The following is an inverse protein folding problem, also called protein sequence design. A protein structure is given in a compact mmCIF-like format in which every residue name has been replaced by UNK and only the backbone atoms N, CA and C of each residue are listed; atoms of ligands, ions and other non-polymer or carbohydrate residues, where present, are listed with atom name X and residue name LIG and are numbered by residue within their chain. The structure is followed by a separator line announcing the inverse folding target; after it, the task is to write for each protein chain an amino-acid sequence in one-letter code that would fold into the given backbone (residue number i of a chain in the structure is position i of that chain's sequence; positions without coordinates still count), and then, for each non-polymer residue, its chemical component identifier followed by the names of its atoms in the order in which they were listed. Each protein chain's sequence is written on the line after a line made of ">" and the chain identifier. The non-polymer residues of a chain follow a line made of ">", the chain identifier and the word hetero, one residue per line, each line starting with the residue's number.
data_IF_219863265932
#
_entry.id   IF_219863265932
#
_cell.length_a   1.000
_cell.length_b   1.000
_cell.length_c   1.000
_cell.angle_alpha   90.00
_cell.angle_beta   90.00
_cell.angle_gamma   90.00
#
_symmetry.space_group_name_H-M   'P 1'
#
loop_
_entity.id
_entity.type
_entity.pdbx_description
1 polymer ?
#
# COMPACT_ATOMS: atom_id res chain seq x y z
N UNK A 1 -26.82 32.50 14.57
CA UNK A 1 -27.59 31.01 14.24
C UNK A 1 -26.99 30.19 14.99
N UNK A 2 -28.18 29.50 15.16
CA UNK A 2 -28.24 28.38 16.29
C UNK A 2 -27.48 26.69 16.08
N UNK A 3 -26.92 26.36 16.85
CA UNK A 3 -26.03 25.24 16.74
C UNK A 3 -27.40 24.02 16.68
N UNK A 4 -27.67 23.84 15.26
CA UNK A 4 -28.62 22.62 14.94
C UNK A 4 -27.68 21.44 15.32
N UNK A 5 -28.75 21.04 16.36
CA UNK A 5 -27.90 19.56 17.18
C UNK A 5 -28.44 18.32 16.41
N UNK A 6 -27.85 17.47 15.81
CA UNK A 6 -28.33 16.75 15.12
C UNK A 6 -28.03 15.70 15.48
N UNK A 7 -29.03 14.67 15.73
CA UNK A 7 -29.61 13.54 16.23
C UNK A 7 -28.97 12.17 15.61
N UNK A 8 -27.80 11.57 15.63
CA UNK A 8 -27.28 10.49 15.30
C UNK A 8 -27.76 9.17 15.64
N UNK A 9 -28.68 9.21 16.52
CA UNK A 9 -29.36 8.01 16.98
C UNK A 9 -29.22 7.42 18.57
N UNK A 10 -28.80 6.15 19.03
CA UNK A 10 -28.38 5.69 19.97
C UNK A 10 -27.12 4.92 20.28
N UNK A 11 -26.46 4.86 21.08
CA UNK A 11 -25.29 4.46 21.56
C UNK A 11 -24.73 3.77 22.10
N UNK A 12 -24.00 2.66 21.83
CA UNK A 12 -23.60 1.79 23.44
C UNK A 12 -22.06 1.87 23.70
N UNK A 13 -21.77 1.88 24.30
CA UNK A 13 -20.16 2.11 24.60
C UNK A 13 -19.30 0.48 24.27
N UNK A 14 -18.46 0.43 23.55
CA UNK A 14 -17.46 -0.34 22.98
C UNK A 14 -16.31 -0.91 23.52
N UNK A 15 -15.84 0.20 24.23
CA UNK A 15 -14.74 0.29 25.01
C UNK A 15 -14.62 1.50 25.40
N UNK A 16 -14.22 1.47 26.97
CA UNK A 16 -13.58 2.55 27.58
C UNK A 16 -11.96 2.70 28.34
N UNK A 17 -11.37 2.91 28.50
CA UNK A 17 -10.37 3.43 28.86
C UNK A 17 -10.25 4.34 30.55
N UNK A 18 -9.69 4.26 31.52
CA UNK A 18 -9.63 5.15 32.67
C UNK A 18 -8.24 5.37 33.08
N UNK A 19 -8.12 6.00 33.33
CA UNK A 19 -6.31 6.86 34.48
C UNK A 19 -6.83 7.19 35.12
N UNK A 20 -6.60 7.23 36.73
CA UNK A 20 -6.48 8.07 37.78
C UNK A 20 -8.01 7.61 38.31
N UNK A 21 -9.02 6.91 37.66
CA UNK A 21 -10.49 6.70 38.07
C UNK A 21 -10.83 7.97 37.17
N UNK A 22 -10.34 8.01 36.46
CA UNK A 22 -11.22 9.26 35.36
C UNK A 22 -11.30 8.49 33.67
N UNK A 23 -12.21 8.55 33.10
CA UNK A 23 -12.29 8.18 31.37
C UNK A 23 -12.07 9.34 30.85
N UNK A 24 -10.48 8.35 29.97
CA UNK A 24 -9.74 9.07 29.17
C UNK A 24 -9.94 9.40 27.68
N UNK A 25 -10.86 7.56 27.10
CA UNK A 25 -11.24 7.85 26.21
C UNK A 25 -13.01 6.59 26.22
N UNK A 26 -13.41 7.15 25.38
CA UNK A 26 -14.74 6.26 25.08
C UNK A 26 -15.10 5.73 23.35
N UNK A 27 -14.90 4.99 23.29
CA UNK A 27 -15.92 4.19 22.43
C UNK A 27 -17.22 3.82 21.58
N UNK A 28 -17.76 4.45 21.06
CA UNK A 28 -19.13 4.73 20.86
C UNK A 28 -19.49 3.90 19.42
N UNK A 29 -20.32 2.75 19.67
CA UNK A 29 -21.13 2.06 18.34
C UNK A 29 -22.37 2.20 18.40
N UNK A 30 -22.87 2.71 17.48
CA UNK A 30 -24.41 3.03 17.02
C UNK A 30 -25.02 1.93 16.76
N UNK A 31 -26.45 1.77 17.18
CA UNK A 31 -27.20 0.77 17.13
C UNK A 31 -27.59 0.63 15.84
N UNK A 32 -27.75 1.48 15.10
CA UNK A 32 -27.78 2.05 13.44
C UNK A 32 -26.62 2.58 12.86
N UNK A 33 -26.44 2.00 11.52
CA UNK A 33 -25.63 3.03 10.42
C UNK A 33 -25.87 4.40 10.50
N UNK A 34 -24.98 5.03 10.66
CA UNK A 34 -25.28 6.09 9.77
C UNK A 34 -25.79 6.52 8.30
N UNK A 35 -26.53 7.25 7.80
CA UNK A 35 -27.12 7.37 6.59
C UNK A 35 -26.45 8.35 6.18
N UNK A 36 -26.17 7.97 4.50
CA UNK A 36 -24.87 9.07 3.60
C UNK A 36 -25.22 10.33 3.73
N UNK A 37 -26.38 10.66 3.77
CA UNK A 37 -27.06 12.16 4.13
C UNK A 37 -26.51 12.85 5.56
N UNK A 38 -26.48 11.82 6.50
CA UNK A 38 -25.70 12.87 7.49
C UNK A 38 -24.64 12.17 7.98
N UNK A 39 -23.60 12.07 7.06
CA UNK A 39 -22.05 11.84 6.55
C UNK A 39 -21.73 13.16 5.82
N UNK A 40 -22.19 13.19 5.00
CA UNK A 40 -22.40 13.99 3.86
C UNK A 40 -22.41 15.59 4.41
N UNK A 41 -23.76 15.64 5.65
CA UNK A 41 -23.47 16.88 6.34
C UNK A 41 -21.82 17.30 7.03
N UNK A 42 -21.61 16.06 7.90
CA UNK A 42 -20.07 16.59 8.38
C UNK A 42 -18.83 16.56 7.44
N UNK A 43 -19.29 15.53 6.59
CA UNK A 43 -17.87 15.77 5.61
C UNK A 43 -18.67 15.71 3.81
N UNK A 44 -19.27 16.94 3.87
CA UNK A 44 -19.18 17.52 1.97
C UNK A 44 -18.75 17.11 1.21
N UNK A 45 -18.93 16.03 -0.21
CA UNK A 45 -18.62 15.26 -0.87
C UNK A 45 -17.67 16.49 -1.49
N UNK A 46 -16.34 16.09 -1.77
CA UNK A 46 -15.45 17.05 -2.25
C UNK A 46 -15.72 16.53 -3.69
N UNK A 47 -15.36 17.78 -4.64
CA UNK A 47 -15.30 17.47 -6.08
C UNK A 47 -14.35 15.99 -6.12
N UNK A 48 -14.84 15.33 -6.94
CA UNK A 48 -14.12 14.24 -7.22
C UNK A 48 -12.27 15.12 -8.05
N UNK A 49 -11.43 15.25 -7.35
CA UNK A 49 -10.21 15.41 -7.72
C UNK A 49 -9.89 14.39 -9.07
N UNK A 50 -8.91 14.87 -9.86
CA UNK A 50 -8.49 13.82 -10.62
C UNK A 50 -7.72 12.60 -10.68
N UNK A 51 -9.01 11.47 -10.00
CA UNK A 51 -7.88 10.68 -9.19
C UNK A 51 -7.33 9.68 -10.46
N UNK A 52 -6.14 9.36 -9.87
CA UNK A 52 -4.90 8.68 -10.64
C UNK A 52 -6.09 7.24 -11.38
N UNK A 53 -5.47 7.45 -12.45
CA UNK A 53 -5.98 6.50 -13.54
C UNK A 53 -5.34 4.96 -13.87
N UNK A 54 -5.95 4.17 -14.26
CA UNK A 54 -5.39 2.72 -14.30
C UNK A 54 -4.84 2.28 -15.62
N UNK A 55 -4.37 3.49 -16.53
CA UNK A 55 -3.49 3.17 -17.35
C UNK A 55 -1.98 2.12 -17.44
N UNK A 56 -1.48 2.36 -16.10
CA UNK A 56 -0.29 1.67 -15.86
C UNK A 56 -0.73 0.37 -16.43
N UNK A 57 -1.85 -0.29 -15.72
CA UNK A 57 -2.11 -1.94 -15.71
C UNK A 57 -1.53 -2.09 -17.38
N UNK A 58 -1.77 -1.54 -18.25
CA UNK A 58 -1.27 -2.20 -19.67
C UNK A 58 -0.18 -2.46 -20.02
N UNK A 59 0.82 -2.12 -18.88
CA UNK A 59 2.26 -2.18 -18.84
C UNK A 59 2.97 -3.36 -18.50
N UNK A 60 1.66 -3.76 -17.21
CA UNK A 60 2.36 -4.62 -16.21
C UNK A 60 2.80 -6.10 -16.25
N UNK A 61 2.09 -6.01 -17.76
CA UNK A 61 2.97 -7.68 -18.77
C UNK A 61 3.93 -7.61 -19.97
N UNK A 62 4.14 -6.25 -20.23
CA UNK A 62 5.10 -6.10 -21.15
C UNK A 62 6.22 -5.10 -20.76
N UNK A 63 5.60 -4.05 -20.32
CA UNK A 63 6.98 -2.43 -19.94
C UNK A 63 6.07 -2.35 -18.32
N UNK A 64 7.27 -3.71 -17.47
CA UNK A 64 7.08 -3.40 -15.19
C UNK A 64 7.88 -1.98 -15.08
N UNK A 65 8.74 -1.37 -15.81
CA UNK A 65 9.28 -0.12 -16.03
C UNK A 65 8.47 1.27 -16.08
N UNK A 66 7.61 1.27 -16.88
CA UNK A 66 6.39 2.06 -17.37
C UNK A 66 5.36 2.00 -16.39
N UNK A 67 5.21 0.71 -15.90
CA UNK A 67 3.88 0.55 -15.36
C UNK A 67 4.05 0.83 -13.53
N UNK A 68 5.79 0.34 -13.37
CA UNK A 68 6.08 1.29 -12.12
C UNK A 68 5.82 3.00 -11.84
N UNK A 69 6.57 3.51 -13.24
CA UNK A 69 6.59 4.82 -13.07
C UNK A 69 5.07 5.18 -13.23
N UNK A 70 4.15 5.07 -13.94
CA UNK A 70 3.17 5.23 -14.20
C UNK A 70 1.88 5.71 -12.74
N UNK A 71 2.41 4.33 -12.30
CA UNK A 71 1.79 4.29 -11.01
C UNK A 71 2.36 4.77 -10.07
N UNK A 72 3.26 5.16 -9.93
CA UNK A 72 4.00 5.85 -8.47
C UNK A 72 4.05 7.65 -9.20
N UNK A 73 3.78 7.70 -10.16
CA UNK A 73 3.70 9.45 -10.51
C UNK A 73 2.10 9.58 -10.07
N UNK A 74 0.99 8.65 -10.17
CA UNK A 74 0.28 9.61 -10.08
C UNK A 74 -0.47 8.71 -8.92
N UNK A 75 -0.02 7.64 -7.81
CA UNK A 75 -0.41 8.01 -6.61
C UNK A 75 0.63 8.79 -5.80
N UNK A 76 1.05 9.44 -6.02
CA UNK A 76 2.48 10.04 -5.17
C UNK A 76 2.95 10.87 -5.95
N UNK A 77 2.08 12.41 -6.27
CA UNK A 77 2.23 13.28 -6.99
C UNK A 77 3.66 14.01 -6.38
N UNK A 78 4.43 14.28 -7.54
CA UNK A 78 5.67 15.31 -6.95
C UNK A 78 5.78 16.86 -6.15
N UNK A 79 6.31 17.11 -5.59
CA UNK A 79 5.94 18.71 -4.56
C UNK A 79 5.86 19.83 -5.70
N UNK A 80 5.20 20.49 -5.82
CA UNK A 80 4.90 22.10 -6.30
C UNK A 80 6.14 22.22 -6.54
N UNK A 81 6.66 22.85 -7.77
CA UNK A 81 7.55 23.72 -8.01
C UNK A 81 7.79 24.81 -7.08
N UNK A 82 6.89 25.00 -6.28
CA UNK A 82 6.99 26.24 -5.21
C UNK A 82 7.39 25.87 -3.62
N UNK A 83 7.68 24.45 -3.57
CA UNK A 83 8.18 23.52 -1.90
C UNK A 83 9.58 23.12 -2.26
N UNK A 84 10.64 23.37 -3.85
CA UNK A 84 11.55 22.79 -4.36
C UNK A 84 12.24 23.42 -3.56
N UNK A 85 12.89 24.48 -2.73
CA UNK A 85 14.42 24.78 -2.63
C UNK A 85 15.54 24.00 -3.37
N UNK A 86 16.39 24.92 -4.30
CA UNK A 86 17.33 24.54 -5.71
C UNK A 86 17.91 22.67 -4.96
N UNK A 87 17.46 21.78 -5.90
CA UNK A 87 18.20 20.53 -6.21
C UNK A 87 19.48 20.76 -6.40
N UNK A 88 20.67 20.37 -5.74
CA UNK A 88 21.82 20.15 -6.59
C UNK A 88 22.11 19.70 -8.09
N UNK A 89 22.57 20.14 -9.01
CA UNK A 89 23.12 19.13 -10.09
C UNK A 89 23.28 17.92 -10.23
N UNK A 90 22.10 17.13 -11.37
CA UNK A 90 23.14 15.58 -10.80
C UNK A 90 24.38 15.70 -11.34
N UNK A 91 25.11 14.42 -9.95
CA UNK A 91 26.48 13.80 -10.14
C UNK A 91 26.45 13.28 -11.00
N UNK A 92 27.56 13.01 -12.22
CA UNK A 92 26.97 11.94 -13.09
C UNK A 92 27.73 10.41 -12.44
N UNK A 93 26.53 10.02 -11.92
CA UNK A 93 26.38 8.69 -10.91
C UNK A 93 27.08 7.19 -12.01
N UNK A 94 28.11 7.10 -11.75
CA UNK A 94 28.90 5.90 -12.08
C UNK A 94 27.76 4.36 -11.81
N UNK A 95 27.94 3.94 -13.51
CA UNK A 95 27.01 3.26 -13.59
C UNK A 95 27.20 2.00 -12.09
N UNK A 96 25.61 2.42 -11.33
CA UNK A 96 25.74 1.54 -9.75
C UNK A 96 25.39 0.17 -10.33
N UNK A 97 26.43 -0.83 -9.50
CA UNK A 97 26.18 -2.59 -9.86
C UNK A 97 25.01 -2.90 -9.74
N UNK A 98 23.59 -1.79 -9.55
CA UNK A 98 22.51 -2.38 -9.08
C UNK A 98 21.43 -2.54 -10.39
N UNK A 99 20.52 -3.48 -10.22
CA UNK A 99 19.47 -3.65 -11.32
C UNK A 99 18.83 -2.46 -11.49
N UNK A 100 18.44 -2.54 -12.74
CA UNK A 100 17.49 -1.68 -13.44
C UNK A 100 16.19 -1.41 -12.81
N UNK A 101 15.69 -2.24 -12.04
CA UNK A 101 14.01 -2.14 -11.40
C UNK A 101 14.45 -1.09 -9.88
N UNK A 102 15.93 -0.88 -9.38
CA UNK A 102 15.93 -0.51 -7.98
C UNK A 102 16.40 0.52 -8.36
N UNK A 103 17.24 0.86 -9.87
CA UNK A 103 17.76 2.34 -10.49
C UNK A 103 16.80 3.58 -10.18
N UNK A 104 15.26 2.75 -10.81
CA UNK A 104 14.39 3.30 -11.69
C UNK A 104 13.68 3.74 -10.22
N UNK A 105 13.28 2.91 -9.40
CA UNK A 105 12.96 3.10 -7.94
C UNK A 105 13.64 4.49 -7.36
N UNK A 106 14.79 4.33 -7.38
CA UNK A 106 15.42 5.61 -6.77
C UNK A 106 15.54 6.78 -7.37
N UNK A 107 15.33 6.56 -8.96
CA UNK A 107 14.85 8.38 -9.23
C UNK A 107 13.88 8.64 -8.85
N UNK A 108 12.99 8.08 -8.84
CA UNK A 108 11.55 7.84 -8.81
C UNK A 108 11.62 8.71 -7.17
N UNK A 109 12.20 7.67 -6.40
CA UNK A 109 12.58 8.64 -4.84
C UNK A 109 13.23 10.02 -4.77
N UNK A 110 13.84 10.33 -5.46
CA UNK A 110 14.71 11.19 -5.49
C UNK A 110 13.66 12.53 -5.32
N UNK A 111 12.55 13.04 -6.17
CA UNK A 111 11.57 13.53 -5.72
C UNK A 111 9.93 13.10 -4.53
N UNK A 112 10.58 12.32 -4.20
CA UNK A 112 9.01 11.58 -3.56
C UNK A 112 9.62 10.39 -2.81
N UNK A 113 9.93 10.72 -1.08
CA UNK A 113 10.80 10.30 -0.88
C UNK A 113 10.05 8.54 -0.02
N UNK A 114 8.81 8.90 -0.03
CA UNK A 114 7.53 8.07 0.39
C UNK A 114 7.60 6.72 -0.68
N UNK A 115 8.36 7.16 -1.81
CA UNK A 115 8.16 5.67 -2.70
C UNK A 115 8.88 4.28 -2.13
N UNK A 116 9.89 4.72 -1.15
CA UNK A 116 10.54 3.94 -0.67
C UNK A 116 10.03 2.87 0.77
N UNK A 117 8.46 3.55 0.52
CA UNK A 117 7.86 2.59 1.99
C UNK A 117 7.98 3.62 3.26
N UNK A 118 6.64 3.33 4.24
CA UNK A 118 6.65 3.81 5.21
C UNK A 118 6.12 2.59 6.08
N UNK A 119 5.56 1.51 5.89
CA UNK A 119 5.01 0.18 6.53
C UNK A 119 6.45 -0.70 6.31
N UNK A 120 6.89 -1.14 4.91
CA UNK A 120 7.62 -1.72 5.28
C UNK A 120 8.77 -0.48 4.24
N UNK A 121 9.85 -0.76 3.87
CA UNK A 121 11.16 0.16 3.29
C UNK A 121 11.81 -0.39 2.77
N UNK A 122 12.29 -0.11 1.05
CA UNK A 122 13.25 -0.48 0.10
C UNK A 122 14.36 0.82 0.53
N UNK A 123 15.71 0.51 0.92
CA UNK A 123 16.74 0.63 1.94
C UNK A 123 17.54 1.63 0.43
N UNK A 124 17.88 2.98 1.09
CA UNK A 124 18.41 4.14 0.24
C UNK A 124 19.89 3.25 -0.33
N UNK A 125 20.20 3.38 -1.38
CA UNK A 125 21.28 2.68 -2.08
C UNK A 125 22.42 2.81 -1.18
N UNK A 126 23.04 3.59 -0.14
CA UNK A 126 23.96 4.05 0.50
C UNK A 126 23.40 3.16 1.89
N UNK A 127 22.68 2.77 1.63
CA UNK A 127 21.79 1.82 3.25
C UNK A 127 21.58 0.11 3.05
N UNK A 128 22.04 -0.32 1.49
CA UNK A 128 21.75 -1.52 0.88
C UNK A 128 23.18 -2.50 2.62
N UNK A 129 22.90 -3.43 2.28
CA UNK A 129 23.66 -4.26 3.31
C UNK A 129 24.05 -5.58 2.70
N UNK A 130 25.32 -6.44 2.88
CA UNK A 130 25.12 -7.53 3.10
C UNK A 130 25.02 -8.60 3.72
N UNK A 131 24.55 -9.74 3.60
CA UNK A 131 24.38 -10.85 4.55
C UNK A 131 25.57 -11.21 5.19
N UNK A 132 25.80 -12.14 6.29
CA UNK A 132 27.07 -12.78 6.77
C UNK A 132 27.84 -13.45 5.72
N UNK A 133 26.96 -13.92 4.83
CA UNK A 133 27.62 -14.58 3.91
C UNK A 133 28.62 -13.96 2.77
N UNK A 134 27.47 -12.39 2.57
CA UNK A 134 28.39 -12.08 1.43
C UNK A 134 27.80 -12.21 -0.47
N UNK A 135 27.01 -13.20 -0.02
CA UNK A 135 26.35 -13.95 -1.17
C UNK A 135 24.72 -13.26 -1.37
N UNK A 136 24.31 -12.25 -0.62
CA UNK A 136 22.50 -11.75 -0.63
C UNK A 136 22.73 -10.29 -0.22
N UNK A 137 22.13 -9.26 -1.15
CA UNK A 137 22.37 -8.08 -1.06
C UNK A 137 20.67 -7.62 -0.16
N UNK A 138 20.75 -7.51 1.08
CA UNK A 138 19.49 -6.90 1.54
C UNK A 138 19.05 -5.80 1.15
N UNK A 139 18.13 -5.60 0.50
CA UNK A 139 17.71 -4.17 -0.30
C UNK A 139 16.57 -3.70 0.13
N UNK A 140 15.80 -4.45 1.43
CA UNK A 140 14.14 -3.76 1.58
C UNK A 140 14.64 -4.91 3.32
N UNK A 141 13.58 -4.16 4.42
CA UNK A 141 13.42 -4.91 5.29
C UNK A 141 11.78 -4.09 5.91
N UNK A 142 11.11 -5.19 6.88
CA UNK A 142 9.69 -4.70 7.85
C UNK A 142 10.05 -3.79 8.45
N UNK A 143 9.68 -2.63 8.75
CA UNK A 143 10.07 -1.72 9.70
C UNK A 143 10.65 -1.83 10.93
N UNK A 144 9.78 -2.74 11.83
CA UNK A 144 10.13 -3.51 12.68
C UNK A 144 10.55 -4.71 13.54
N UNK A 145 11.14 -4.95 12.07
CA UNK A 145 12.72 -6.17 12.17
C UNK A 145 12.07 -7.34 12.10
N UNK A 146 10.77 -7.41 11.57
CA UNK A 146 10.60 -8.90 11.51
C UNK A 146 11.18 -10.09 10.05
N UNK A 147 11.12 -9.18 9.25
CA UNK A 147 11.72 -10.16 8.14
C UNK A 147 12.64 -8.64 6.81
N UNK A 148 13.15 -9.20 5.93
CA UNK A 148 14.19 -8.79 4.54
C UNK A 148 13.71 -9.46 3.46
N UNK A 149 13.58 -8.64 2.28
CA UNK A 149 14.13 -8.82 1.03
C UNK A 149 15.48 -8.86 0.53
N UNK A 150 15.96 -9.39 0.04
CA UNK A 150 17.37 -9.60 -1.07
C UNK A 150 17.63 -10.05 -2.25
N UNK A 151 18.59 -9.84 -2.46
CA UNK A 151 19.27 -10.23 -4.05
C UNK A 151 20.25 -11.18 -3.76
N UNK A 152 20.65 -12.26 -5.05
CA UNK A 152 21.38 -12.83 -4.98
C UNK A 152 22.19 -11.87 -5.66
N UNK A 153 23.75 -11.76 -4.62
CA UNK A 153 24.74 -10.72 -5.03
C UNK A 153 25.82 -11.69 -5.40
N UNK A 154 25.76 -11.87 -7.11
CA UNK A 154 26.96 -12.10 -7.76
C UNK A 154 27.64 -11.19 -8.57
N UNK A 155 28.50 -11.30 -8.48
CA UNK A 155 29.49 -10.41 -9.51
C UNK A 155 29.82 -10.64 -10.95
N UNK A 156 29.54 -11.72 -11.11
CA UNK A 156 30.05 -11.82 -11.93
C UNK A 156 28.91 -12.02 -13.76
N UNK A 157 27.78 -12.03 -13.64
CA UNK A 157 26.36 -11.84 -14.40
C UNK A 157 25.14 -11.63 -13.55
N UNK A 158 25.16 -10.16 -13.29
CA UNK A 158 23.53 -9.71 -12.45
C UNK A 158 22.16 -10.63 -13.56
N UNK A 159 21.46 -11.07 -12.92
CA UNK A 159 19.91 -10.97 -13.48
C UNK A 159 19.43 -9.97 -14.02
N UNK A 160 19.27 -9.90 -15.61
CA UNK A 160 18.06 -8.86 -15.56
C UNK A 160 17.09 -7.69 -14.94
N UNK A 161 16.20 -9.28 -14.49
CA UNK A 161 15.36 -8.85 -13.61
C UNK A 161 15.48 -9.79 -12.66
N UNK A 162 16.17 -10.07 -11.50
CA UNK A 162 16.90 -10.83 -10.07
C UNK A 162 15.46 -11.18 -9.62
N UNK A 163 15.70 -12.49 -9.60
CA UNK A 163 14.96 -12.91 -8.66
C UNK A 163 14.91 -12.04 -7.10
N UNK A 164 13.54 -11.99 -6.30
CA UNK A 164 13.86 -11.19 -4.95
C UNK A 164 13.30 -12.56 -4.26
N UNK A 165 13.90 -12.61 -2.95
CA UNK A 165 14.27 -13.74 -1.97
C UNK A 165 13.76 -12.96 -0.46
N UNK A 166 12.73 -13.65 0.23
CA UNK A 166 12.11 -12.94 1.55
C UNK A 166 12.86 -14.30 2.26
N UNK A 167 13.06 -13.13 3.60
CA UNK A 167 13.98 -14.22 5.01
C UNK A 167 13.68 -13.43 5.99
N UNK A 168 13.67 -14.21 7.02
CA UNK A 168 13.32 -14.41 8.69
C UNK A 168 14.69 -14.50 9.23
N UNK A 169 14.87 -13.98 10.23
CA UNK A 169 16.15 -14.89 11.18
C UNK A 169 15.66 -16.06 11.51
N UNK A 170 17.00 -16.89 11.15
CA UNK A 170 16.98 -17.95 11.35
C UNK A 170 16.71 -19.30 10.65
N UNK A 171 15.46 -18.45 9.59
CA UNK A 171 14.68 -19.56 8.34
C UNK A 171 15.70 -19.32 7.12
N UNK A 172 15.03 -20.77 6.08
CA UNK A 172 16.00 -20.70 5.15
C UNK A 172 15.10 -19.53 4.27
N UNK A 173 15.70 -18.83 3.37
CA UNK A 173 15.12 -17.71 2.30
C UNK A 173 13.99 -18.43 1.44
N UNK A 174 12.36 -17.89 1.48
CA UNK A 174 12.39 -18.56 0.17
C UNK A 174 11.88 -17.12 -1.06
N UNK A 175 11.68 -17.66 -2.23
CA UNK A 175 11.96 -17.20 -3.08
C UNK A 175 10.20 -16.07 -3.34
N UNK A 176 10.63 -14.92 -3.89
CA UNK A 176 9.19 -14.46 -3.65
C UNK A 176 8.53 -14.72 -5.01
N UNK A 177 7.30 -14.83 -5.22
CA UNK A 177 6.51 -15.33 -6.78
C UNK A 177 7.59 -14.33 -8.00
N UNK A 178 7.23 -12.98 -7.68
CA UNK A 178 7.41 -12.18 -9.09
C UNK A 178 9.08 -11.86 -8.91
N UNK A 179 9.92 -11.53 -9.89
CA UNK A 179 11.34 -11.55 -10.23
C UNK A 179 10.94 -9.89 -9.33
N UNK A 180 12.29 -8.90 -9.47
CA UNK A 180 12.01 -7.50 -8.87
C UNK A 180 11.00 -6.38 -9.91
N UNK A 181 11.35 -6.72 -10.43
CA UNK A 181 10.27 -5.73 -11.93
C UNK A 181 8.77 -5.80 -10.80
N UNK A 182 8.12 -7.07 -10.86
CA UNK A 182 7.31 -7.59 -10.20
C UNK A 182 6.74 -6.93 -9.27
N UNK A 183 8.18 -7.53 -8.07
CA UNK A 183 7.45 -6.98 -7.22
C UNK A 183 7.71 -5.70 -6.30
N UNK A 184 8.44 -4.82 -7.19
CA UNK A 184 8.52 -3.66 -6.91
C UNK A 184 7.34 -2.64 -7.01
N UNK A 185 6.55 -3.12 -8.10
CA UNK A 185 5.36 -2.93 -8.17
C UNK A 185 4.55 -3.37 -7.27
N UNK A 186 4.18 -4.58 -7.08
CA UNK A 186 3.56 -5.42 -5.65
C UNK A 186 3.98 -4.48 -4.39
N UNK A 187 5.22 -4.17 -4.14
CA UNK A 187 5.87 -3.33 -3.10
C UNK A 187 5.07 -1.83 -2.91
N UNK A 188 4.99 -1.05 -4.01
CA UNK A 188 4.78 -0.06 -4.03
C UNK A 188 2.69 0.13 -3.65
N UNK A 189 2.20 -1.06 -4.45
CA UNK A 189 0.96 -1.30 -4.06
C UNK A 189 0.57 -2.06 -2.69
N UNK A 190 1.26 -2.59 -2.02
CA UNK A 190 1.25 -2.58 -0.48
C UNK A 190 1.36 -1.80 0.40
N UNK A 191 2.12 -0.80 -0.09
CA UNK A 191 2.48 0.65 0.49
C UNK A 191 1.28 1.35 0.22
N UNK A 192 1.10 1.85 -1.03
CA UNK A 192 -0.55 2.26 -1.20
C UNK A 192 -1.24 2.58 -0.59
N UNK A 193 -1.97 0.97 -0.30
CA UNK A 193 -2.85 0.52 0.42
C UNK A 193 -2.81 0.82 1.88
N UNK A 194 -1.43 0.47 2.96
CA UNK A 194 -1.27 0.66 4.04
C UNK A 194 -1.47 1.80 4.47
N UNK A 195 -0.81 2.82 3.61
CA UNK A 195 -0.21 3.73 4.08
C UNK A 195 -1.05 5.87 3.25
N UNK A 196 -2.34 5.06 2.97
CA UNK A 196 -3.20 5.78 2.27
C UNK A 196 -3.57 6.53 3.55
N UNK A 197 -3.90 8.02 3.25
CA UNK A 197 -5.11 8.94 4.51
C UNK A 197 -6.31 8.43 4.32
N UNK A 198 -6.61 7.60 3.47
CA UNK A 198 -8.36 7.24 3.14
C UNK A 198 -8.35 5.93 3.38
N UNK A 199 -9.20 5.24 4.62
CA UNK A 199 -8.82 3.49 4.52
C UNK A 199 -10.06 3.06 4.10
N UNK A 200 -10.20 1.56 3.61
CA UNK A 200 -11.67 1.11 3.97
C UNK A 200 -11.14 -0.60 4.61
N UNK A 201 -11.32 -0.45 5.87
CA UNK A 201 -10.57 -1.92 6.39
C UNK A 201 -11.85 -2.84 6.87
N UNK A 202 -12.30 -3.83 6.08
CA UNK A 202 -13.19 -5.08 6.64
C UNK A 202 -12.65 -5.86 8.11
N UNK A 203 -13.90 -6.35 8.46
CA UNK A 203 -13.44 -7.44 9.24
C UNK A 203 -12.89 -8.65 8.53
N UNK A 204 -12.19 -9.90 9.01
CA UNK A 204 -11.89 -10.79 8.17
C UNK A 204 -13.14 -10.96 7.47
N UNK A 205 -12.74 -10.83 6.01
CA UNK A 205 -13.68 -11.65 5.04
C UNK A 205 -13.97 -12.78 4.68
N UNK A 206 -15.15 -13.31 4.12
CA UNK A 206 -15.45 -14.91 3.92
C UNK A 206 -14.90 -14.51 2.48
N UNK A 207 -14.70 -15.78 1.62
CA UNK A 207 -14.46 -16.06 0.34
C UNK A 207 -15.56 -15.47 -1.08
N UNK A 208 -17.09 -15.70 -0.44
CA UNK A 208 -17.66 -15.06 -1.08
C UNK A 208 -17.74 -13.27 -0.88
N UNK A 209 -17.19 -12.74 0.31
CA UNK A 209 -17.47 -11.34 0.31
C UNK A 209 -16.30 -10.65 -0.66
N UNK A 210 -15.04 -11.45 -0.79
CA UNK A 210 -14.19 -11.60 -1.82
C UNK A 210 -14.40 -11.07 -3.06
N UNK A 211 -15.13 -11.80 -3.12
CA UNK A 211 -15.96 -12.15 -4.87
C UNK A 211 -16.58 -10.90 -5.33
N UNK A 212 -17.86 -10.79 -4.19
CA UNK A 212 -18.15 -9.29 -4.23
C UNK A 212 -17.25 -8.02 -4.47
N UNK A 213 -16.00 -7.78 -3.63
CA UNK A 213 -15.81 -7.24 -3.78
C UNK A 213 -14.28 -7.18 -4.91
N UNK A 214 -14.02 -8.14 -5.66
CA UNK A 214 -13.26 -8.14 -6.83
C UNK A 214 -14.13 -8.27 -7.86
N UNK A 215 -15.30 -8.26 -7.77
CA UNK A 215 -16.25 -7.84 -9.42
C UNK A 215 -16.31 -6.07 -9.02
N UNK A 216 -16.16 -5.32 -8.40
CA UNK A 216 -16.12 -3.71 -8.57
C UNK A 216 -14.39 -3.19 -8.96
N UNK A 217 -13.54 -4.31 -8.20
CA UNK A 217 -12.28 -4.10 -8.72
C UNK A 217 -11.63 -4.41 -9.93
N UNK A 218 -10.84 -4.36 -10.35
CA UNK A 218 -9.88 -4.74 -11.65
C UNK A 218 -8.37 -5.29 -10.90
N UNK A 219 -8.32 -7.15 -11.14
CA UNK A 219 -6.97 -7.23 -11.04
C UNK A 219 -5.93 -6.77 -11.36
N UNK A 220 -4.94 -7.25 -10.48
CA UNK A 220 -3.30 -6.18 -10.98
C UNK A 220 -3.05 -7.89 -11.41
N UNK A 221 -2.79 -7.93 -12.53
CA UNK A 221 -1.95 -9.58 -13.61
C UNK A 221 -0.57 -9.52 -12.83
N UNK A 222 -0.47 -9.59 -11.81
CA UNK A 222 0.79 -10.27 -11.25
C UNK A 222 0.59 -11.58 -10.34
N UNK A 223 1.56 -12.44 -9.94
CA UNK A 223 1.47 -13.59 -9.36
C UNK A 223 1.19 -13.08 -7.72
N UNK A 224 0.58 -13.75 -7.17
CA UNK A 224 0.88 -13.60 -5.43
C UNK A 224 2.09 -12.84 -5.04
N UNK A 225 1.70 -11.75 -3.95
CA UNK A 225 2.93 -10.85 -3.05
C UNK A 225 3.32 -11.78 -1.59
N UNK A 226 3.80 -11.88 -1.50
CA UNK A 226 4.90 -12.40 0.13
C UNK A 226 4.38 -13.85 0.29
N UNK A 227 5.45 -15.19 0.03
CA UNK A 227 5.17 -15.92 0.55
C UNK A 227 4.34 -16.89 1.77
N UNK A 228 4.38 -16.27 2.72
CA UNK A 228 3.49 -16.72 3.68
C UNK A 228 2.09 -16.45 3.65
N UNK A 229 1.77 -15.13 3.38
CA UNK A 229 0.25 -15.22 3.44
C UNK A 229 0.24 -14.17 1.68
N UNK A 230 0.03 -15.13 0.90
CA UNK A 230 -0.40 -15.54 -0.82
C UNK A 230 -0.81 -14.15 -1.02
N UNK A 231 -0.59 -12.80 -1.25
CA UNK A 231 -1.50 -11.78 -1.12
C UNK A 231 -2.01 -11.08 -2.71
N UNK A 232 -2.93 -10.57 -2.79
CA UNK A 232 -2.73 -10.62 -4.28
C UNK A 232 -3.67 -8.88 -4.17
N UNK A 233 -3.92 -8.19 -5.47
CA UNK A 233 -3.88 -6.73 -5.36
C UNK A 233 -5.08 -6.82 -6.24
N UNK A 234 -6.29 -5.54 -6.06
CA UNK A 234 -6.90 -5.22 -7.00
C UNK A 234 -7.14 -3.75 -6.96
N UNK A 235 -7.68 -3.10 -8.18
CA UNK A 235 -7.30 -1.49 -8.26
C UNK A 235 -8.85 -0.98 -8.94
N UNK A 236 -8.67 0.34 -8.53
CA UNK A 236 -9.85 1.34 -9.51
C UNK A 236 -9.52 2.44 -9.53
N UNK A 237 -9.66 3.45 -10.17
CA UNK A 237 -8.89 4.80 -9.90
C UNK A 237 -9.08 5.58 -8.91
N UNK A 238 -7.53 5.89 -8.35
CA UNK A 238 -7.58 6.15 -6.90
C UNK A 238 -7.58 5.48 -5.48
N UNK A 239 -7.38 3.87 -5.72
CA UNK A 239 -8.14 3.10 -4.67
C UNK A 239 -6.57 1.79 -5.06
N UNK A 240 -6.55 1.36 -4.12
CA UNK A 240 -5.49 -0.18 -3.87
C UNK A 240 -5.77 -1.06 -2.90
N UNK A 241 -6.37 -2.34 -3.42
CA UNK A 241 -7.36 -3.11 -2.12
C UNK A 241 -5.95 -3.91 -2.21
N UNK A 242 -5.37 -4.84 -1.03
CA UNK A 242 -5.03 -5.89 -0.87
C UNK A 242 -5.66 -6.59 -0.15
N UNK A 243 -5.58 -8.19 -0.69
CA UNK A 243 -6.19 -9.48 -0.10
C UNK A 243 -5.28 -10.38 -0.05
N UNK A 244 -5.52 -11.16 1.40
CA UNK A 244 -4.20 -12.33 1.39
C UNK A 244 -5.21 -13.43 2.74
N UNK A 245 -4.48 -14.29 2.08
CA UNK A 245 -4.94 -15.49 2.90
C UNK A 245 -4.33 -16.52 3.79
N UNK A 246 -4.00 -16.99 4.35
CA UNK A 246 -2.92 -18.12 4.87
C UNK A 246 -3.63 -19.84 4.48
N UNK A 247 -5.01 -19.53 4.73
CA UNK A 247 -5.25 -21.21 4.44
C UNK A 247 -6.56 -21.12 2.99
N UNK A 248 -7.18 -19.69 3.06
CA UNK A 248 -8.24 -19.68 1.99
C UNK A 248 -9.56 -19.24 2.55
N UNK A 249 -9.32 -20.16 3.76
CA UNK A 249 -11.08 -19.81 5.10
C UNK A 249 -11.25 -18.62 4.96
N UNK A 250 -10.33 -17.21 5.83
CA UNK A 250 -10.19 -16.18 6.13
C UNK A 250 -9.44 -15.44 5.13
N UNK A 251 -9.88 -14.53 4.89
CA UNK A 251 -9.19 -13.12 4.01
C UNK A 251 -9.03 -12.11 4.92
N UNK A 252 -7.29 -11.06 4.94
CA UNK A 252 -7.28 -10.33 5.54
C UNK A 252 -7.45 -9.15 4.26
N UNK A 253 -7.76 -8.00 4.48
CA UNK A 253 -8.21 -6.99 3.65
C UNK A 253 -8.01 -5.64 3.89
N UNK A 254 -7.28 -5.24 3.21
CA UNK A 254 -7.02 -4.05 3.42
C UNK A 254 -6.83 -2.66 1.93
N UNK A 255 -7.81 -1.60 2.01
CA UNK A 255 -8.00 -0.67 1.05
C UNK A 255 -7.23 0.32 1.61
N UNK A 256 -6.60 0.82 0.62
CA UNK A 256 -6.16 2.39 0.59
C UNK A 256 -6.59 3.55 -0.82
N UNK A 257 -7.02 4.84 -0.28
CA UNK A 257 -7.38 5.59 -1.47
C UNK A 257 -6.31 6.85 -1.37
N UNK A 258 -6.05 7.59 -1.97
CA UNK A 258 -6.04 8.95 -2.68
C UNK A 258 -6.82 10.13 -2.62
N UNK A 259 -8.32 9.83 -2.50
CA UNK A 259 -9.27 10.50 -1.62
C UNK A 259 -10.29 9.54 -1.46
N UNK A 260 -10.82 10.03 -0.50
CA UNK A 260 -12.18 9.56 -0.07
C UNK A 260 -13.11 9.22 -0.86
N UNK A 261 -13.47 9.97 -1.91
CA UNK A 261 -14.66 9.42 -3.38
C UNK A 261 -14.44 7.73 -4.03
N UNK A 262 -12.86 7.74 -3.88
CA UNK A 262 -12.39 6.84 -4.61
C UNK A 262 -12.34 5.43 -3.90
N UNK A 263 -13.06 4.95 -2.66
CA UNK A 263 -13.91 4.60 -1.81
C UNK A 263 -15.37 3.94 -2.45
N UNK A 264 -15.85 4.77 -3.30
CA UNK A 264 -17.28 4.84 -3.27
C UNK A 264 -17.70 3.44 -4.09
N UNK A 265 -16.97 2.37 -4.82
CA UNK A 265 -17.49 1.26 -5.04
C UNK A 265 -17.27 0.25 -4.64
N UNK A 266 -16.66 0.69 -3.22
CA UNK A 266 -17.13 -0.40 -2.06
C UNK A 266 -18.38 -0.61 -1.00
N UNK A 267 -18.79 1.10 -1.06
CA UNK A 267 -19.44 2.05 -0.06
C UNK A 267 -21.35 0.47 0.13
N UNK A 268 -21.58 0.25 -0.89
CA UNK A 268 -22.87 -0.23 -1.17
C UNK A 268 -22.84 -2.06 -1.23
N UNK A 269 -21.46 -2.32 -1.12
CA UNK A 269 -21.34 -3.78 -0.66
C UNK A 269 -21.29 -4.04 0.70
N UNK A 270 -22.20 -5.42 0.92
CA UNK A 270 -22.55 -5.75 2.44
C UNK A 270 -21.20 -6.27 2.79
N UNK A 271 -20.51 -5.47 3.45
CA UNK A 271 -19.57 -5.92 4.29
C UNK A 271 -19.18 -5.19 5.62
N UNK A 272 -19.13 -5.39 6.89
CA UNK A 272 -19.05 -5.38 7.86
C UNK A 272 -17.73 -4.75 8.21
N UNK A 273 -17.36 -2.85 8.31
CA UNK A 273 -16.26 -1.98 7.90
C UNK A 273 -15.79 -1.98 9.44
N UNK A 274 -14.41 -2.21 9.92
CA UNK A 274 -14.10 -1.81 11.24
C UNK A 274 -13.69 0.12 11.15
N UNK A 275 -13.25 0.27 9.75
CA UNK A 275 -13.11 1.51 9.56
C UNK A 275 -13.50 2.09 7.91
N UNK A 276 -13.87 2.63 7.49
CA UNK A 276 -14.37 3.52 6.54
C UNK A 276 -14.42 4.88 6.20
N UNK A 277 -13.58 5.17 5.36
CA UNK A 277 -13.24 6.86 5.61
C UNK A 277 -13.88 7.76 4.32
N UNK A 278 -14.45 6.80 3.46
CA UNK A 278 -15.02 7.65 2.41
C UNK A 278 -16.73 7.53 2.31
#
# INVERSE_FOLDING_TARGET
>A
MGDEVLYLGTSQVSRASASDGVMTDCELRLESPLSRDSLDRVRPPLPAGDLPGLEWLRHVNGDRAAALNEFISGWYPAPTESETEEADPPTPRTASPLPDGLRQLYRLAERRPYVLGVQNRILPETRLRTDLRGEMRIFGDESQGGFFWSLLWTLDEPEVDPTVWFGEFDEEPIAEQEPLSGFLIQFSLFEASMGADYLALPRRLTAPQVELITQVLQPVPLRPFWPWVPTRFYVAPGLVMRVGSEDGEEFDAWAGATHRTALSPLADLPIDWLRFDG
#
